data_IF_566678522129
#
_entry.id   IF_566678522129
#
_cell.length_a   1.000
_cell.length_b   1.000
_cell.length_c   1.000
_cell.angle_alpha   90.00
_cell.angle_beta   90.00
_cell.angle_gamma   90.00
#
_symmetry.space_group_name_H-M   'P 1'
#
loop_
_entity.id
_entity.type
_entity.pdbx_description
1 polymer ?
#
# COMPACT_ATOMS: atom_id res chain seq x y z
N UNK A 1 -25.40 -1.10 -3.15
CA UNK A 1 -24.74 -2.11 -3.63
C UNK A 1 -23.52 -2.37 -2.98
N UNK A 2 -22.94 -2.71 -1.41
CA UNK A 2 -21.72 -2.90 -0.90
C UNK A 2 -20.76 -3.08 -1.47
N UNK A 3 -19.94 -2.52 -2.34
CA UNK A 3 -18.63 -2.25 -2.79
C UNK A 3 -17.66 -3.28 -1.13
N UNK A 4 -17.13 -4.54 -1.46
CA UNK A 4 -16.76 -5.27 -0.58
C UNK A 4 -15.38 -5.09 -1.26
N UNK A 5 -14.25 -4.53 -1.38
CA UNK A 5 -12.85 -4.33 -1.20
C UNK A 5 -12.47 -4.91 -0.18
N UNK A 6 -11.58 -6.01 -1.07
CA UNK A 6 -10.79 -7.06 0.49
C UNK A 6 -8.97 -6.48 0.04
N UNK A 7 -8.29 -6.91 0.65
CA UNK A 7 -7.00 -7.31 0.19
C UNK A 7 -6.92 -8.88 0.76
N UNK A 8 -6.71 -9.57 -0.54
CA UNK A 8 -6.48 -10.83 -0.06
C UNK A 8 -5.04 -11.80 -0.23
N UNK A 9 -4.92 -12.61 0.81
CA UNK A 9 -3.38 -13.05 1.12
C UNK A 9 -3.22 -14.50 0.32
N UNK A 10 -2.76 -14.74 -0.54
CA UNK A 10 -2.72 -15.83 -1.07
C UNK A 10 -0.92 -16.77 -0.77
N UNK A 11 -1.13 -18.26 -0.56
CA UNK A 11 0.16 -18.73 -0.95
C UNK A 11 -0.06 -19.88 -2.23
N UNK A 12 1.18 -19.94 -3.06
CA UNK A 12 1.49 -21.02 -3.91
C UNK A 12 1.21 -22.47 -3.68
N UNK A 13 0.36 -23.13 -3.82
CA UNK A 13 1.52 -24.86 -3.36
C UNK A 13 2.18 -25.17 -4.38
N UNK A 14 2.51 -26.46 -3.68
CA UNK A 14 3.74 -27.29 -4.65
C UNK A 14 3.75 -27.35 -5.93
N UNK A 15 2.19 -27.00 -6.70
CA UNK A 15 2.12 -27.19 -8.35
C UNK A 15 1.79 -26.26 -8.59
N UNK A 16 2.08 -24.92 -7.83
CA UNK A 16 2.03 -23.10 -8.45
C UNK A 16 0.51 -22.83 -8.00
N UNK A 17 -0.28 -23.95 -7.70
CA UNK A 17 -1.49 -23.21 -8.00
C UNK A 17 -2.00 -22.22 -6.19
N UNK A 18 -2.32 -21.01 -6.26
CA UNK A 18 -2.83 -20.01 -5.52
C UNK A 18 -3.86 -20.50 -4.95
N UNK A 19 -3.73 -20.85 -3.37
CA UNK A 19 -4.56 -20.76 -2.90
C UNK A 19 -4.54 -19.63 -1.85
N UNK A 20 -6.26 -19.09 -1.84
CA UNK A 20 -6.38 -17.82 -1.08
C UNK A 20 -6.51 -18.31 0.61
N UNK A 21 -5.26 -17.60 1.32
CA UNK A 21 -5.72 -17.93 2.83
C UNK A 21 -6.49 -17.21 3.56
N UNK A 22 -6.54 -15.53 3.42
CA UNK A 22 -7.24 -14.91 4.14
C UNK A 22 -7.63 -13.73 2.71
N UNK A 23 -8.90 -13.05 3.60
CA UNK A 23 -9.56 -12.17 3.31
C UNK A 23 -9.99 -11.28 3.67
N UNK A 24 -9.40 -9.92 4.11
CA UNK A 24 -9.29 -9.09 4.83
C UNK A 24 -10.47 -7.50 4.68
N UNK A 25 -10.68 -7.15 5.06
CA UNK A 25 -12.02 -5.87 4.74
C UNK A 25 -11.20 -4.41 4.43
N UNK A 26 -10.85 -3.90 3.41
CA UNK A 26 -10.06 -2.77 2.95
C UNK A 26 -11.02 -2.08 2.39
N UNK A 27 -11.07 -0.86 3.73
CA UNK A 27 -11.71 0.47 3.28
C UNK A 27 -11.40 1.52 2.50
N UNK A 28 -10.20 1.13 1.65
CA UNK A 28 -9.62 2.46 1.00
C UNK A 28 -9.72 1.77 -0.72
N UNK A 29 -9.00 2.52 -1.96
CA UNK A 29 -9.40 2.22 -2.97
C UNK A 29 -7.57 1.75 -3.38
N UNK A 30 -7.11 0.83 -2.73
CA UNK A 30 -5.75 -0.23 -3.22
C UNK A 30 -5.28 0.03 -4.44
N UNK A 31 -3.95 0.50 -4.73
CA UNK A 31 -4.00 0.46 -6.29
C UNK A 31 -2.98 0.08 -6.32
N UNK A 32 -2.01 -0.44 -5.24
CA UNK A 32 -0.56 -0.96 -5.78
C UNK A 32 -0.39 -1.68 -4.13
N UNK A 33 0.64 -3.02 -4.65
CA UNK A 33 0.78 -3.56 -3.13
C UNK A 33 2.83 -3.90 -3.16
N UNK A 34 3.55 -3.82 -2.33
CA UNK A 34 4.84 -4.00 -1.69
C UNK A 34 5.01 -5.13 -1.29
N UNK A 35 5.79 -5.78 -1.02
CA UNK A 35 6.07 -6.78 0.34
C UNK A 35 7.53 -6.33 0.72
N UNK A 36 8.01 -6.37 1.76
CA UNK A 36 9.26 -7.13 2.65
C UNK A 36 9.13 -7.55 3.64
N UNK A 37 9.75 -8.81 3.69
CA UNK A 37 9.69 -9.80 4.43
C UNK A 37 8.14 -10.03 4.69
N UNK A 38 7.37 -9.59 6.42
CA UNK A 38 6.58 -9.75 6.87
C UNK A 38 5.90 -8.81 7.16
N UNK A 39 6.01 -7.51 6.26
CA UNK A 39 5.38 -6.32 6.03
C UNK A 39 5.04 -6.22 5.07
N UNK A 40 3.27 -6.01 4.29
CA UNK A 40 2.73 -5.63 3.25
C UNK A 40 2.40 -3.49 3.19
N UNK A 41 2.81 -3.48 2.21
CA UNK A 41 2.80 -1.97 2.09
C UNK A 41 1.67 -1.63 1.21
N UNK A 42 0.42 -1.19 1.22
CA UNK A 42 -0.25 -0.80 0.23
C UNK A 42 -0.76 0.93 -0.15
N UNK A 43 -0.44 1.10 -1.10
CA UNK A 43 -0.87 2.33 -2.04
C UNK A 43 -2.51 2.64 -1.98
N UNK A 44 -3.15 3.40 -1.03
CA UNK A 44 -4.24 3.99 -1.77
C UNK A 44 -4.66 5.50 -2.16
N UNK A 45 -5.35 5.49 -2.94
CA UNK A 45 -6.18 6.57 -3.46
C UNK A 45 -6.88 7.39 -2.62
N UNK A 46 -7.73 7.02 -1.53
CA UNK A 46 -8.09 7.52 -0.55
C UNK A 46 -7.53 7.57 1.16
N UNK A 47 -6.43 6.83 1.14
CA UNK A 47 -6.21 6.54 2.32
C UNK A 47 -4.57 6.57 3.00
N UNK A 48 -3.62 6.83 1.86
CA UNK A 48 -2.22 7.30 1.19
C UNK A 48 -1.83 5.87 1.50
N UNK A 49 -0.94 5.50 2.05
CA UNK A 49 -0.11 4.24 2.62
C UNK A 49 -0.63 3.33 3.79
N UNK A 50 -1.51 2.27 3.76
CA UNK A 50 -1.43 1.62 4.56
C UNK A 50 -0.47 -0.01 4.92
N UNK A 51 -0.50 0.34 6.40
CA UNK A 51 1.16 -0.68 6.59
C UNK A 51 0.36 -1.99 7.26
N UNK A 52 0.83 -2.99 7.08
CA UNK A 52 0.07 -4.60 7.26
C UNK A 52 1.33 -5.60 8.04
N UNK A 53 1.14 -6.11 8.78
CA UNK A 53 1.92 -7.58 9.35
C UNK A 53 1.02 -7.99 8.96
N UNK A 54 2.09 -8.87 8.09
CA UNK A 54 1.38 -10.26 7.12
C UNK A 54 2.35 -11.81 7.68
N UNK A 55 3.00 -11.85 9.31
CA UNK A 55 4.17 -12.75 9.97
C UNK A 55 3.36 -13.92 9.82
N UNK A 56 1.66 -13.55 9.84
CA UNK A 56 0.32 -14.60 9.77
C UNK A 56 -0.70 -14.52 8.62
N UNK A 57 0.19 -15.12 7.33
CA UNK A 57 -0.90 -15.26 5.93
C UNK A 57 -2.58 -15.76 6.16
N UNK A 58 -2.52 -16.26 7.42
CA UNK A 58 -4.23 -16.17 7.50
C UNK A 58 -4.62 -15.09 8.37
N UNK A 59 -4.14 -14.46 8.53
CA UNK A 59 -4.37 -13.31 9.69
C UNK A 59 -4.05 -12.31 9.78
N UNK A 60 -3.84 -11.51 8.58
CA UNK A 60 -3.02 -10.12 8.38
C UNK A 60 -3.88 -8.69 9.29
N UNK A 61 -2.94 -8.19 9.46
CA UNK A 61 -2.95 -7.14 10.43
C UNK A 61 -2.66 -5.98 9.92
N UNK A 62 -3.30 -4.81 9.92
CA UNK A 62 -2.86 -3.26 9.88
C UNK A 62 -2.73 -2.64 11.00
N UNK A 63 -1.52 -2.44 10.80
CA UNK A 63 -0.61 -1.72 11.75
C UNK A 63 -0.87 -0.44 11.91
N UNK A 64 -0.83 0.53 11.05
CA UNK A 64 -0.87 2.16 10.71
C UNK A 64 -1.32 2.48 9.17
N UNK A 65 -1.61 3.46 9.23
CA UNK A 65 -1.93 4.28 8.03
C UNK A 65 -0.91 5.53 8.00
N UNK A 66 -0.70 6.11 7.09
CA UNK A 66 0.20 7.01 6.67
C UNK A 66 -0.57 8.31 5.88
N UNK A 67 -1.50 9.12 5.97
CA UNK A 67 -2.08 9.81 5.00
C UNK A 67 -1.45 10.71 4.73
N UNK A 68 -1.70 10.75 3.39
CA UNK A 68 -0.72 11.54 2.32
C UNK A 68 -1.43 12.66 1.64
N UNK A 69 -0.99 13.73 1.43
CA UNK A 69 -1.75 15.04 0.69
C UNK A 69 -2.60 14.37 -1.00
N UNK A 70 -2.56 13.37 -1.37
CA UNK A 70 -3.23 13.07 -2.34
C UNK A 70 -3.00 11.47 -2.54
N UNK A 71 -3.68 10.65 -3.74
CA UNK A 71 -3.68 9.74 -3.92
C UNK A 71 -2.58 9.04 -4.25
N UNK A 72 -1.86 7.92 -3.58
CA UNK A 72 -0.89 7.11 -4.17
C UNK A 72 -1.31 6.12 -5.56
N UNK A 73 -0.73 5.88 -6.24
CA UNK A 73 -0.48 5.17 -7.26
C UNK A 73 0.55 3.80 -7.93
N UNK A 74 1.38 3.88 -6.58
CA UNK A 74 2.31 2.95 -6.41
C UNK A 74 3.15 3.03 -5.11
N UNK A 75 3.86 1.80 -5.12
CA UNK A 75 4.53 2.21 -3.72
C UNK A 75 5.82 0.97 -4.22
N UNK A 76 6.90 0.83 -3.94
CA UNK A 76 7.95 0.03 -3.75
C UNK A 76 8.52 0.16 -1.98
N UNK A 77 9.38 -0.70 -1.52
CA UNK A 77 9.82 -1.03 -0.46
C UNK A 77 11.40 -1.16 -0.53
N UNK A 78 12.15 -0.62 0.34
CA UNK A 78 13.56 -0.50 0.10
C UNK A 78 14.25 -0.77 1.98
N UNK A 79 13.91 -2.20 2.41
CA UNK A 79 14.41 -2.21 3.81
C UNK A 79 13.72 -1.24 4.76
N UNK A 80 14.29 -0.43 5.55
CA UNK A 80 13.65 -0.07 6.81
C UNK A 80 12.58 1.48 5.85
N UNK A 81 13.14 1.64 4.24
CA UNK A 81 12.15 2.74 3.51
C UNK A 81 10.90 2.26 2.68
N UNK A 82 10.18 2.53 2.72
CA UNK A 82 9.09 3.12 1.50
C UNK A 82 8.90 4.37 0.55
N UNK A 83 9.04 4.07 -0.73
CA UNK A 83 8.82 4.75 -1.98
C UNK A 83 7.37 4.76 -2.38
N UNK A 84 6.79 5.88 -2.39
CA UNK A 84 5.56 5.94 -2.35
C UNK A 84 5.37 7.03 -3.75
N UNK A 85 4.71 7.04 -5.14
CA UNK A 85 4.20 7.51 -5.99
C UNK A 85 2.99 8.15 -6.20
N UNK A 86 2.35 9.50 -6.39
CA UNK A 86 1.28 9.70 -7.12
C UNK A 86 1.14 10.75 -8.02
N UNK A 87 0.26 11.45 -8.02
CA UNK A 87 0.12 12.85 -9.08
C UNK A 87 0.90 14.05 -8.11
N UNK A 88 0.84 14.06 -6.67
CA UNK A 88 1.71 15.58 -6.03
C UNK A 88 3.35 14.42 -5.98
N UNK A 89 3.12 13.57 -6.90
CA UNK A 89 5.28 13.39 -6.69
C UNK A 89 5.43 12.22 -5.82
N UNK A 90 6.53 12.13 -5.49
CA UNK A 90 7.44 11.10 -5.11
C UNK A 90 7.38 11.35 -3.55
N UNK A 91 7.23 10.29 -2.70
CA UNK A 91 7.10 10.75 -1.47
C UNK A 91 8.33 9.12 -0.70
N UNK A 92 8.84 9.59 -0.31
CA UNK A 92 9.89 8.75 0.72
C UNK A 92 9.85 8.94 2.37
N UNK A 93 9.22 7.60 2.72
CA UNK A 93 8.97 7.10 3.93
C UNK A 93 9.35 6.38 4.92
N UNK A 94 10.31 6.45 6.19
CA UNK A 94 10.41 5.67 7.00
C UNK A 94 9.46 5.08 7.58
N UNK A 95 9.99 3.52 7.74
CA UNK A 95 8.67 2.82 8.07
C UNK A 95 10.01 1.69 9.84
N UNK A 96 10.86 2.34 9.91
CA UNK A 96 11.38 1.47 10.79
C UNK A 96 10.48 1.31 12.48
N UNK A 97 9.48 2.26 12.43
CA UNK A 97 8.56 2.10 13.47
C UNK A 97 7.52 2.06 12.38
N UNK A 98 6.86 0.67 12.05
CA UNK A 98 5.59 0.39 11.65
C UNK A 98 4.73 0.92 12.19
N UNK A 99 4.08 0.82 13.43
CA UNK A 99 2.94 1.72 13.92
C UNK A 99 3.00 3.29 13.61
N UNK A 100 3.90 4.15 13.55
CA UNK A 100 4.54 5.05 13.40
C UNK A 100 5.22 5.80 12.13
N UNK A 101 4.49 5.37 10.96
CA UNK A 101 5.91 5.71 9.45
C UNK A 101 5.89 7.37 9.55
N UNK A 102 7.00 7.52 9.03
CA UNK A 102 6.78 9.31 9.36
C UNK A 102 7.92 9.83 7.40
N UNK A 103 6.90 10.30 7.25
CA UNK A 103 7.18 11.05 5.81
C UNK A 103 8.42 12.37 5.93
N UNK A 104 9.74 11.66 5.25
CA UNK A 104 10.94 11.88 5.69
C UNK A 104 11.40 12.47 4.13
N UNK A 105 10.73 12.74 3.06
CA UNK A 105 10.78 13.81 2.30
C UNK A 105 9.42 13.67 0.84
N UNK A 106 9.35 14.83 -0.04
CA UNK A 106 8.94 14.25 -0.99
C UNK A 106 9.60 15.21 -2.02
N UNK A 107 9.21 14.59 -3.45
CA UNK A 107 9.60 15.46 -4.56
C UNK A 107 8.81 15.19 -5.31
N UNK A 108 7.86 17.07 -5.43
CA UNK A 108 7.12 16.74 -6.93
C UNK A 108 7.96 16.45 -8.16
N UNK A 109 7.08 15.66 -8.73
CA UNK A 109 7.65 14.99 -10.10
C UNK A 109 6.75 16.28 -11.43
N UNK A 110 7.95 16.47 -11.89
CA UNK A 110 7.35 17.34 -13.40
C UNK A 110 6.80 17.03 -14.26
N UNK A 111 5.22 16.78 -14.33
CA UNK A 111 4.16 16.48 -15.16
C UNK A 111 3.44 15.09 -14.85
N UNK A 112 3.76 14.90 -13.31
CA UNK A 112 2.69 14.17 -12.71
C UNK A 112 0.98 14.89 -12.21
N UNK A 113 0.97 15.98 -12.90
CA UNK A 113 -0.67 16.85 -12.78
C UNK A 113 -1.02 15.67 -13.74
N UNK A 114 -2.27 14.68 -13.36
CA UNK A 114 -2.87 14.21 -13.50
C UNK A 114 -3.71 14.82 -14.49
N UNK A 115 -4.25 15.64 -15.03
CA UNK A 115 -5.40 16.35 -15.78
C UNK A 115 -6.36 15.33 -15.35
N UNK A 116 -6.73 15.09 -14.60
CA UNK A 116 -8.25 14.30 -14.78
C UNK A 116 -9.59 14.97 -15.50
N UNK A 117 -9.97 14.36 -16.61
CA UNK A 117 -11.18 14.88 -17.00
C UNK A 117 -11.60 15.70 -18.01
N UNK A 118 -11.18 15.20 -19.56
CA UNK A 118 -12.27 16.20 -20.72
C UNK A 118 -13.00 15.50 -21.40
N UNK A 119 -14.36 15.43 -20.76
CA UNK A 119 -15.31 14.70 -21.25
C UNK A 119 -15.25 13.16 -21.78
#
# INVERSE_FOLDING_TARGET
MTDRRQLNVYETDAAGALLRRASYPFVGTAQAVAISGALGYVASRSDGLSIFDLGDPAHPQRLSVLPTTGPLLDVASAGSRVIAVGPRGLHVVDVSQTSAPVLRGSVALPGSAWRGGGR
#
